data_IF_624170694518
#
_entry.id   IF_624170694518
#
_cell.length_a   1.000
_cell.length_b   1.000
_cell.length_c   1.000
_cell.angle_alpha   90.00
_cell.angle_beta   90.00
_cell.angle_gamma   90.00
#
_symmetry.space_group_name_H-M   'P 1'
#
loop_
_entity.id
_entity.type
_entity.pdbx_description
1 polymer ?
#
# COMPACT_ATOMS: atom_id res chain seq x y z
N UNK A 1 9.40 -35.89 25.32
CA UNK A 1 8.17 -35.46 25.82
C UNK A 1 7.73 -35.35 24.95
N UNK A 2 6.12 -36.09 24.54
CA UNK A 2 5.22 -36.23 23.61
C UNK A 2 3.84 -34.78 23.59
N UNK A 3 3.56 -33.82 23.56
CA UNK A 3 2.66 -33.24 22.55
C UNK A 3 1.30 -33.76 21.99
N UNK A 4 0.01 -33.69 22.69
CA UNK A 4 -0.87 -34.81 22.33
C UNK A 4 -1.87 -34.10 21.41
N UNK A 5 -2.71 -34.43 20.68
CA UNK A 5 -3.82 -33.70 19.94
C UNK A 5 -5.00 -32.88 20.70
N UNK A 6 -4.94 -31.57 19.74
CA UNK A 6 -5.70 -30.57 20.11
C UNK A 6 -5.08 -29.26 19.93
N UNK A 7 -3.85 -28.72 20.30
CA UNK A 7 -3.37 -27.08 20.70
C UNK A 7 -2.28 -26.83 19.80
N UNK A 8 -2.91 -26.51 18.70
CA UNK A 8 -1.24 -25.60 17.69
C UNK A 8 -0.72 -24.57 18.76
N UNK A 9 0.53 -24.98 19.22
CA UNK A 9 0.93 -24.24 19.91
C UNK A 9 1.53 -22.89 19.16
N UNK A 10 0.87 -21.66 18.74
CA UNK A 10 1.41 -20.77 17.75
C UNK A 10 2.60 -19.94 18.62
N UNK A 11 4.01 -20.22 18.30
CA UNK A 11 5.19 -20.12 18.31
C UNK A 11 5.29 -19.30 16.68
N UNK A 12 5.54 -18.11 16.94
CA UNK A 12 5.33 -16.57 15.93
C UNK A 12 6.48 -17.32 15.00
N UNK A 13 5.78 -17.00 13.88
CA UNK A 13 5.89 -17.15 12.29
C UNK A 13 6.20 -15.16 12.23
N UNK A 14 7.09 -14.66 12.72
CA UNK A 14 8.17 -13.30 11.92
C UNK A 14 8.87 -14.01 10.88
N UNK A 15 8.41 -14.15 10.02
CA UNK A 15 8.89 -13.85 8.43
C UNK A 15 8.14 -14.47 7.29
N UNK A 16 7.32 -13.36 6.51
CA UNK A 16 6.98 -13.29 5.61
C UNK A 16 7.92 -12.99 4.76
N UNK A 17 8.61 -14.38 3.95
CA UNK A 17 9.42 -14.79 3.14
C UNK A 17 9.26 -13.72 1.77
N UNK A 18 10.67 -13.05 1.60
CA UNK A 18 11.16 -12.35 0.32
C UNK A 18 10.15 -12.87 -0.80
N UNK A 19 9.84 -14.06 -1.21
CA UNK A 19 9.44 -15.01 -2.27
C UNK A 19 7.57 -14.54 -1.87
N UNK A 20 6.86 -13.44 -1.13
CA UNK A 20 5.61 -13.14 -0.98
C UNK A 20 5.89 -11.64 -1.97
N UNK A 21 6.53 -11.08 -1.98
CA UNK A 21 6.88 -9.82 -2.38
C UNK A 21 6.74 -9.42 -3.84
N UNK A 22 6.96 -10.67 -4.87
CA UNK A 22 6.91 -10.76 -6.19
C UNK A 22 5.71 -10.19 -6.33
N UNK A 23 4.90 -10.80 -5.89
CA UNK A 23 3.02 -10.33 -5.40
C UNK A 23 2.80 -9.50 -5.27
N UNK A 24 3.55 -8.18 -5.32
CA UNK A 24 2.83 -6.87 -4.86
C UNK A 24 2.46 -5.76 -6.29
N UNK A 25 0.89 -5.73 -5.88
CA UNK A 25 0.36 -4.93 -7.18
C UNK A 25 -0.30 -5.75 -7.72
N UNK A 26 -1.72 -5.40 -8.31
CA UNK A 26 -2.54 -6.12 -9.46
C UNK A 26 -2.16 -5.67 -10.74
N UNK A 27 -2.44 -5.66 -11.39
CA UNK A 27 -2.53 -5.32 -12.83
C UNK A 27 -3.84 -4.48 -13.50
N UNK A 28 -3.99 -3.16 -13.84
CA UNK A 28 -4.73 -2.35 -14.30
C UNK A 28 -5.87 -2.94 -14.43
N UNK A 29 -7.21 -2.84 -13.72
CA UNK A 29 -8.48 -3.30 -13.78
C UNK A 29 -9.72 -3.07 -14.75
N UNK A 30 -9.44 -1.80 -15.48
CA UNK A 30 -9.88 -1.51 -16.45
C UNK A 30 -8.95 -1.31 -17.44
N UNK A 31 -9.74 -1.83 -18.49
CA UNK A 31 -8.77 -1.97 -19.82
C UNK A 31 -8.79 -0.71 -20.60
N UNK A 32 -8.08 -0.10 -21.12
CA UNK A 32 -7.96 1.12 -21.77
C UNK A 32 -7.82 2.87 -20.89
N UNK A 33 -7.54 2.33 -19.47
CA UNK A 33 -7.55 3.39 -18.91
C UNK A 33 -5.91 3.70 -18.45
N UNK A 34 -5.74 4.66 -18.18
CA UNK A 34 -4.56 4.90 -17.35
C UNK A 34 -4.63 4.74 -15.76
N UNK A 35 -3.34 4.63 -15.48
CA UNK A 35 -3.41 4.63 -13.42
C UNK A 35 -3.87 6.16 -13.20
N UNK A 36 -3.67 6.90 -13.80
CA UNK A 36 -3.62 8.60 -13.47
C UNK A 36 -5.50 8.52 -13.63
N UNK A 37 -6.61 7.83 -14.80
CA UNK A 37 -7.34 7.76 -14.77
C UNK A 37 -8.13 6.93 -13.95
N UNK A 38 -7.68 5.55 -13.92
CA UNK A 38 -8.26 4.46 -12.79
C UNK A 38 -8.25 4.75 -11.27
N UNK A 39 -7.11 6.21 -10.92
CA UNK A 39 -7.30 6.67 -9.71
C UNK A 39 -8.36 7.62 -9.62
N UNK A 40 -8.57 8.65 -10.35
CA UNK A 40 -9.89 9.30 -10.33
C UNK A 40 -11.26 9.00 -9.96
N UNK A 41 -10.97 7.61 -10.98
CA UNK A 41 -12.54 6.30 -10.74
C UNK A 41 -13.31 5.67 -9.57
N UNK A 42 -11.13 5.68 -9.20
CA UNK A 42 -11.78 5.02 -7.63
C UNK A 42 -11.80 6.14 -6.65
N UNK A 43 -11.56 7.07 -6.40
CA UNK A 43 -11.90 8.43 -5.91
C UNK A 43 -13.07 8.96 -5.99
N UNK A 44 -13.68 8.99 -7.09
CA UNK A 44 -14.67 9.17 -7.09
C UNK A 44 -15.97 8.40 -7.13
N UNK A 45 -15.70 6.63 -6.86
CA UNK A 45 -16.74 5.72 -5.97
C UNK A 45 -16.56 5.79 -4.59
N UNK A 46 -15.79 6.73 -4.24
CA UNK A 46 -15.57 6.51 -2.68
C UNK A 46 -17.56 7.05 -2.24
N UNK A 47 -17.45 6.17 -1.05
CA UNK A 47 -18.82 6.52 -0.35
C UNK A 47 -20.19 5.96 -1.50
N UNK A 48 -20.51 4.97 -2.47
CA UNK A 48 -20.84 4.48 -3.19
C UNK A 48 -21.09 2.95 -2.94
N UNK A 49 -22.18 2.03 -2.41
CA UNK A 49 -21.83 0.66 -1.87
C UNK A 49 -22.37 0.24 -3.19
N UNK A 50 -21.57 0.29 -4.39
CA UNK A 50 -21.13 -0.27 -5.54
C UNK A 50 -19.96 -0.88 -5.65
N UNK A 51 -19.70 -1.92 -6.75
CA UNK A 51 -18.84 -3.02 -7.08
C UNK A 51 -17.33 -2.47 -7.03
N UNK A 52 -17.13 -0.93 -7.48
CA UNK A 52 -16.01 -0.29 -7.25
C UNK A 52 -15.32 0.17 -6.51
N UNK A 53 -16.05 0.29 -5.35
CA UNK A 53 -15.20 0.26 -3.89
C UNK A 53 -14.70 -0.63 -3.58
N UNK A 54 -15.75 -2.00 -3.26
CA UNK A 54 -14.86 -3.31 -3.35
C UNK A 54 -13.59 -3.72 -3.93
N UNK A 55 -13.85 -2.72 -4.89
CA UNK A 55 -12.55 -3.16 -5.95
C UNK A 55 -11.40 -2.06 -5.61
N UNK A 56 -11.77 -1.29 -5.56
CA UNK A 56 -11.17 0.08 -4.79
C UNK A 56 -9.97 -0.48 -3.55
N UNK A 57 -10.72 -0.72 -2.79
CA UNK A 57 -10.05 -1.70 -1.89
C UNK A 57 -8.93 -2.50 -2.13
N UNK A 58 -9.06 -3.37 -2.90
CA UNK A 58 -7.73 -4.27 -3.69
C UNK A 58 -6.99 -3.98 -3.96
N UNK A 59 -6.72 -2.05 -4.10
CA UNK A 59 -5.56 -1.32 -4.91
C UNK A 59 -4.68 -0.58 -3.92
N UNK A 60 -5.93 -0.59 -2.44
CA UNK A 60 -5.36 1.03 -1.51
C UNK A 60 -3.98 0.82 -1.03
N UNK A 61 -2.93 1.39 -1.41
CA UNK A 61 -1.71 1.29 -1.04
C UNK A 61 -1.54 2.37 -0.16
N UNK A 62 -0.98 2.13 0.98
CA UNK A 62 -0.46 3.02 2.34
C UNK A 62 -1.92 3.46 2.87
N UNK A 63 -2.32 3.18 3.66
CA UNK A 63 -3.44 3.76 4.34
C UNK A 63 -2.93 4.09 5.61
N UNK A 64 -2.82 5.99 5.30
CA UNK A 64 -2.77 6.55 6.74
C UNK A 64 -3.49 6.37 7.76
N UNK A 65 -3.06 6.41 9.08
CA UNK A 65 -4.19 6.87 10.35
C UNK A 65 -5.21 8.15 10.04
N UNK A 66 -6.36 8.12 10.58
CA UNK A 66 -7.61 8.49 10.39
C UNK A 66 -7.25 10.31 10.50
N UNK A 67 -6.27 10.44 11.14
CA UNK A 67 -5.91 11.82 11.42
C UNK A 67 -4.84 12.47 10.11
N UNK A 68 -4.13 11.06 9.26
CA UNK A 68 -3.23 11.81 8.46
C UNK A 68 -4.07 11.82 6.77
N UNK A 69 -5.35 11.32 6.67
CA UNK A 69 -5.89 10.76 5.72
C UNK A 69 -6.34 12.01 4.51
N UNK A 70 -4.94 12.61 4.35
CA UNK A 70 -4.84 14.14 3.09
C UNK A 70 -4.61 13.61 1.48
N UNK A 71 -3.89 11.65 2.12
CA UNK A 71 -3.37 11.32 0.90
C UNK A 71 -4.28 10.09 0.21
N UNK A 72 -4.71 10.14 -0.58
CA UNK A 72 -4.88 8.46 -1.24
C UNK A 72 -3.98 8.44 -2.32
N UNK A 73 -3.95 6.97 -2.10
CA UNK A 73 -2.82 6.22 -2.90
C UNK A 73 -3.11 5.22 -3.50
N UNK A 74 -3.12 4.52 -4.32
CA UNK A 74 -3.58 3.38 -5.06
C UNK A 74 -1.66 2.74 -5.71
N UNK A 75 -1.52 1.64 -5.60
CA UNK A 75 -0.60 0.77 -6.26
C UNK A 75 -1.34 -0.42 -7.11
N UNK A 76 -0.89 -0.40 -8.22
CA UNK A 76 -0.88 -0.97 -9.91
C UNK A 76 0.42 -1.82 -10.10
N UNK A 77 0.25 -2.77 -10.85
CA UNK A 77 1.40 -3.61 -11.73
C UNK A 77 1.46 -3.82 -13.01
N UNK A 78 2.40 -3.27 -13.92
CA UNK A 78 2.67 -3.71 -15.07
C UNK A 78 3.84 -4.18 -15.17
N UNK A 79 4.05 -5.79 -15.50
CA UNK A 79 4.81 -6.54 -15.62
C UNK A 79 5.68 -6.70 -14.50
N UNK A 80 6.96 -6.00 -14.04
CA UNK A 80 8.04 -6.27 -13.16
C UNK A 80 8.12 -4.92 -12.73
N UNK A 81 7.32 -3.65 -13.07
CA UNK A 81 7.06 -2.30 -12.89
C UNK A 81 5.95 -2.48 -11.88
N UNK A 82 6.22 -1.60 -10.89
CA UNK A 82 4.96 -0.79 -9.60
C UNK A 82 4.78 0.77 -10.50
N UNK A 83 3.49 0.71 -10.49
CA UNK A 83 2.97 2.03 -10.77
C UNK A 83 1.73 2.64 -9.65
N UNK A 84 2.06 3.64 -8.73
CA UNK A 84 2.13 4.16 -7.52
C UNK A 84 1.49 5.47 -8.37
N UNK A 85 -0.10 5.80 -7.45
CA UNK A 85 -0.44 6.67 -7.68
C UNK A 85 -1.50 7.45 -6.45
N UNK A 86 -0.61 8.47 -6.67
CA UNK A 86 -1.18 9.70 -5.47
C UNK A 86 -1.71 11.15 -5.66
N UNK A 87 -3.05 11.40 -4.85
CA UNK A 87 -3.81 12.39 -4.81
C UNK A 87 -3.14 13.22 -3.08
N UNK A 88 -3.52 14.58 -3.25
CA UNK A 88 -3.60 14.96 -1.89
C UNK A 88 -4.76 15.88 -1.93
N UNK A 89 -5.13 15.76 -0.82
CA UNK A 89 -6.06 16.72 -0.51
C UNK A 89 -5.60 17.06 0.81
N UNK A 90 -5.75 18.47 1.51
CA UNK A 90 -5.72 19.41 2.52
C UNK A 90 -5.78 21.23 2.00
N UNK A 91 -6.95 21.48 2.25
CA UNK A 91 -7.36 22.91 1.45
C UNK A 91 -6.34 23.89 1.66
N UNK A 92 -5.51 23.71 2.89
CA UNK A 92 -4.71 25.11 3.23
C UNK A 92 -3.49 25.28 1.86
N UNK A 93 -2.96 23.67 1.85
CA UNK A 93 -2.16 23.67 0.76
C UNK A 93 -2.61 23.50 -0.89
N UNK A 94 -4.14 23.10 -0.83
CA UNK A 94 -4.55 23.69 -2.37
C UNK A 94 -4.85 24.83 -2.28
N UNK A 95 -5.02 25.99 -1.02
CA UNK A 95 -5.32 27.55 -1.27
C UNK A 95 -3.52 27.96 -1.89
N UNK A 96 -2.66 27.20 -1.45
CA UNK A 96 -1.60 28.00 -1.44
C UNK A 96 -0.72 27.66 -3.03
N UNK A 97 -1.74 26.35 -3.55
CA UNK A 97 -1.29 25.53 -4.78
C UNK A 97 -2.20 24.98 -5.50
N UNK A 98 -3.23 26.08 -5.78
CA UNK A 98 -4.58 25.70 -6.62
C UNK A 98 -4.42 24.67 -7.98
N UNK A 99 -3.15 24.54 -8.72
CA UNK A 99 -3.19 23.83 -9.85
C UNK A 99 -2.42 22.22 -9.21
N UNK A 100 -2.59 21.85 -7.69
CA UNK A 100 -2.52 20.79 -7.62
C UNK A 100 -4.04 20.11 -7.00
N UNK A 101 -5.13 20.98 -7.53
CA UNK A 101 -6.67 20.05 -7.00
C UNK A 101 -6.90 19.46 -8.13
N UNK A 102 -7.67 18.23 -7.78
CA UNK A 102 -7.62 16.82 -8.40
C UNK A 102 -6.23 15.93 -9.48
N UNK A 103 -4.76 16.32 -9.06
CA UNK A 103 -4.32 16.29 -9.09
C UNK A 103 -3.48 14.62 -8.88
N UNK A 104 -3.19 13.92 -9.62
CA UNK A 104 -2.96 12.66 -9.66
C UNK A 104 -1.07 12.69 -9.84
N UNK A 105 -0.26 12.58 -8.89
CA UNK A 105 0.91 11.88 -9.21
C UNK A 105 0.85 10.55 -10.00
N UNK A 106 1.85 10.02 -10.75
CA UNK A 106 1.89 8.97 -10.97
C UNK A 106 3.67 8.67 -10.66
N UNK A 107 3.97 7.85 -10.00
CA UNK A 107 4.86 7.40 -10.04
C UNK A 107 5.50 5.87 -10.17
N UNK A 108 6.44 5.30 -11.17
CA UNK A 108 7.08 4.27 -11.73
C UNK A 108 7.69 3.55 -11.12
N UNK A 109 8.19 2.60 -10.90
CA UNK A 109 9.66 1.79 -9.75
C UNK A 109 9.29 0.50 -10.29
N UNK A 110 10.48 0.24 -9.93
CA UNK A 110 10.77 -1.94 -10.27
C UNK A 110 10.33 -2.45 -8.85
N UNK A 111 9.72 -2.86 -8.94
CA UNK A 111 9.15 -4.20 -8.64
C UNK A 111 10.42 -4.87 -7.01
N UNK A 112 11.43 -5.21 -7.95
CA UNK A 112 12.71 -5.39 -7.10
C UNK A 112 13.08 -4.25 -6.47
N UNK A 113 13.14 -3.18 -6.87
CA UNK A 113 14.01 -1.95 -6.09
C UNK A 113 12.52 -1.67 -5.18
N UNK A 114 11.85 -1.36 -5.21
CA UNK A 114 10.26 -1.24 -4.21
C UNK A 114 10.69 -2.42 -2.88
N UNK A 115 10.37 -3.12 -3.34
CA UNK A 115 11.01 -4.53 -2.40
C UNK A 115 12.09 -4.23 -1.78
N UNK A 116 13.18 -3.94 -2.18
CA UNK A 116 14.57 -3.46 -1.47
C UNK A 116 14.58 -2.27 -0.64
N UNK A 117 13.72 -1.28 -0.55
CA UNK A 117 13.21 -0.27 -0.04
C UNK A 117 12.64 -0.70 0.99
N UNK A 118 11.77 -1.52 0.93
CA UNK A 118 10.59 -2.16 2.25
C UNK A 118 11.18 -2.63 3.12
N UNK A 119 12.59 -4.23 2.43
CA UNK A 119 13.45 -4.69 3.45
C UNK A 119 14.39 -3.72 4.16
N UNK A 120 14.66 -2.94 3.31
CA UNK A 120 16.13 -2.02 4.27
C UNK A 120 15.00 -1.49 5.75
N UNK A 121 13.86 -0.87 5.34
CA UNK A 121 13.23 -0.12 6.35
C UNK A 121 12.72 -1.25 7.52
N UNK A 122 12.19 -2.31 7.22
CA UNK A 122 11.86 -3.60 7.91
C UNK A 122 13.25 -4.05 8.75
N UNK A 123 14.10 -3.96 8.24
CA UNK A 123 15.49 -3.89 8.84
C UNK A 123 15.75 -3.00 9.74
N UNK A 124 15.20 -1.77 9.55
CA UNK A 124 15.85 -0.65 10.65
C UNK A 124 14.72 -0.74 11.46
N UNK A 125 13.35 -0.72 11.72
CA UNK A 125 12.52 -1.02 12.37
C UNK A 125 12.55 -2.07 13.39
N UNK A 126 13.13 -3.39 12.69
CA UNK A 126 12.87 -4.97 13.28
C UNK A 126 14.67 -4.34 14.66
N UNK A 127 15.11 -3.93 14.19
CA UNK A 127 16.62 -3.53 15.02
C UNK A 127 16.34 -3.00 16.60
N UNK A 128 15.32 -2.43 16.91
CA UNK A 128 14.88 -2.00 18.01
C UNK A 128 13.96 -3.01 19.03
N UNK A 129 13.57 -3.95 18.43
CA UNK A 129 13.16 -5.43 19.20
C UNK A 129 14.15 -6.15 20.44
N UNK A 130 15.56 -5.87 20.02
CA UNK A 130 16.43 -6.58 20.18
C UNK A 130 17.26 -6.08 21.79
N UNK A 131 16.51 -5.62 22.26
CA UNK A 131 17.35 -4.82 23.66
C UNK A 131 16.26 -5.48 25.19
N UNK A 132 17.43 -6.81 25.94
CA UNK A 132 16.80 -7.00 26.56
C UNK A 132 16.43 -5.86 27.78
N UNK A 133 14.91 -5.79 28.12
CA UNK A 133 14.33 -5.26 28.95
C UNK A 133 15.26 -6.25 30.55
N UNK A 134 15.98 -6.04 30.79
CA UNK A 134 16.86 -5.66 32.44
C UNK A 134 15.80 -5.56 33.25
N UNK A 135 14.80 -6.48 33.84
CA UNK A 135 14.46 -6.03 35.17
C UNK A 135 15.57 -5.89 36.20
#
# INVERSE_FOLDING_TARGET
MRCGFGVRCARGDEAATVSGWQYFGRTLPFTGLSPAATHLRFVAATGNDDEDELLREQFWFVRWGPTTDNVTAFLFRDGDELVLTFQFWREEQLLKHPGHVGAVFVVEIQAGEFAGILEDLVAILGRDQALPVTM
#
